data_IF_217490618604
#
_entry.id   IF_217490618604
#
_cell.length_a   1.000
_cell.length_b   1.000
_cell.length_c   1.000
_cell.angle_alpha   90.00
_cell.angle_beta   90.00
_cell.angle_gamma   90.00
#
_symmetry.space_group_name_H-M   'P 1'
#
loop_
_entity.id
_entity.type
_entity.pdbx_description
1 polymer ?
#
# COMPACT_ATOMS: atom_id res chain seq x y z
N UNK A 1 13.25 0.48 0.36
CA UNK A 1 12.40 0.68 -1.05
C UNK A 1 11.12 1.85 -0.89
N UNK A 2 11.29 2.84 -1.54
CA UNK A 2 9.88 3.83 -2.17
C UNK A 2 8.28 3.65 -2.08
N UNK A 3 7.39 4.07 -1.30
CA UNK A 3 6.31 4.01 -1.16
C UNK A 3 5.44 3.41 -2.47
N UNK A 4 5.55 4.11 -3.57
CA UNK A 4 5.55 4.55 -4.51
C UNK A 4 6.06 3.07 -5.76
N UNK A 5 6.79 2.72 -5.36
CA UNK A 5 7.30 1.21 -5.90
C UNK A 5 7.08 0.04 -5.44
N UNK A 6 6.08 -0.05 -4.08
CA UNK A 6 5.44 -1.00 -3.14
C UNK A 6 4.54 -0.68 -3.98
N UNK A 7 3.72 0.58 -3.83
CA UNK A 7 2.36 0.38 -4.59
C UNK A 7 2.02 -0.13 -6.19
N UNK A 8 3.41 0.42 -6.61
CA UNK A 8 3.61 -0.40 -8.38
C UNK A 8 3.50 -1.96 -8.32
N UNK A 9 4.22 -2.37 -7.47
CA UNK A 9 4.47 -4.12 -7.09
C UNK A 9 3.17 -4.90 -7.02
N UNK A 10 2.51 -4.00 -5.67
CA UNK A 10 0.91 -4.39 -5.36
C UNK A 10 -0.12 -4.22 -6.74
N UNK A 11 0.33 -2.92 -7.07
CA UNK A 11 -0.87 -2.98 -8.23
C UNK A 11 -0.68 -4.09 -9.50
N UNK A 12 0.46 -4.30 -10.12
CA UNK A 12 1.12 -5.07 -11.33
C UNK A 12 0.32 -6.17 -10.49
N UNK A 13 0.41 -7.41 -9.62
CA UNK A 13 0.58 -8.42 -8.66
C UNK A 13 -1.72 -8.26 -8.61
N UNK A 14 -1.99 -7.47 -8.81
CA UNK A 14 -3.41 -7.30 -8.66
C UNK A 14 -4.20 -7.52 -9.90
N UNK A 15 -3.24 -7.10 -10.65
CA UNK A 15 -3.66 -7.54 -12.37
C UNK A 15 -3.69 -9.01 -13.09
N UNK A 16 -2.53 -9.77 -12.07
CA UNK A 16 -2.72 -11.51 -12.41
C UNK A 16 -3.58 -11.90 -12.14
N UNK A 17 -4.47 -11.36 -10.55
CA UNK A 17 -5.82 -12.41 -10.53
C UNK A 17 -7.27 -11.40 -10.50
N UNK A 18 -7.18 -9.87 -11.17
CA UNK A 18 -8.65 -9.21 -11.27
C UNK A 18 -8.07 -8.35 -12.38
N UNK A 19 -8.86 -7.86 -13.29
CA UNK A 19 -8.29 -6.73 -14.47
C UNK A 19 -8.57 -5.97 -13.78
N UNK A 20 -7.25 -5.00 -14.23
CA UNK A 20 -6.83 -3.69 -13.42
C UNK A 20 -7.17 -3.00 -14.70
N UNK A 21 -8.23 -1.68 -14.41
CA UNK A 21 -8.56 -0.95 -15.26
C UNK A 21 -7.57 -0.13 -15.41
N UNK A 22 -6.13 0.11 -16.04
CA UNK A 22 -5.10 0.91 -16.04
C UNK A 22 -5.33 2.73 -16.26
N UNK A 23 -6.64 3.01 -16.84
CA UNK A 23 -6.75 4.07 -16.59
C UNK A 23 -7.31 5.28 -15.86
N UNK A 24 -7.95 3.70 -14.61
CA UNK A 24 -7.56 4.31 -12.94
C UNK A 24 -5.91 4.38 -12.17
N UNK A 25 -5.21 3.87 -13.12
CA UNK A 25 -3.88 3.64 -12.19
C UNK A 25 -3.33 4.61 -11.13
N UNK A 26 -3.27 5.74 -11.52
CA UNK A 26 -3.40 6.99 -10.16
C UNK A 26 -4.14 6.58 -9.01
N UNK A 27 -5.61 6.59 -9.07
CA UNK A 27 -6.49 6.46 -8.28
C UNK A 27 -5.87 5.05 -7.53
N UNK A 28 -5.88 4.24 -7.97
CA UNK A 28 -5.36 2.84 -7.39
C UNK A 28 -4.03 3.12 -6.96
N UNK A 29 -3.03 3.84 -6.93
CA UNK A 29 -1.89 3.48 -6.28
C UNK A 29 -1.79 4.93 -5.65
N UNK A 30 -3.02 5.79 -5.67
CA UNK A 30 -3.18 6.65 -4.36
C UNK A 30 -3.99 5.70 -3.24
N UNK A 31 -4.44 5.15 -3.45
CA UNK A 31 -5.33 4.42 -2.46
C UNK A 31 -4.49 3.37 -1.64
N UNK A 32 -3.56 2.87 -2.48
CA UNK A 32 -2.66 1.47 -2.02
C UNK A 32 -1.61 2.11 -1.10
N UNK A 33 -1.13 3.47 -1.53
CA UNK A 33 0.00 4.29 -0.58
C UNK A 33 -0.76 4.38 0.58
N UNK A 34 -1.90 4.88 0.81
CA UNK A 34 -2.35 5.60 1.96
C UNK A 34 -2.64 4.49 2.39
N UNK A 35 -3.42 2.98 2.26
CA UNK A 35 -3.10 1.94 3.13
C UNK A 35 -2.06 1.63 3.73
N UNK A 36 -0.28 1.58 2.74
CA UNK A 36 0.49 1.29 3.37
C UNK A 36 1.41 2.36 4.35
N UNK A 37 1.00 3.61 4.48
CA UNK A 37 1.00 3.98 5.30
C UNK A 37 0.01 4.30 6.85
N UNK A 38 -1.23 3.69 6.65
CA UNK A 38 -1.66 3.22 7.92
C UNK A 38 -1.45 2.27 8.42
N UNK A 39 -0.77 1.08 7.53
CA UNK A 39 -0.10 -0.42 8.36
C UNK A 39 0.60 0.47 9.40
N UNK A 40 1.58 1.41 8.23
CA UNK A 40 2.90 1.72 9.11
C UNK A 40 2.89 2.43 10.46
N UNK A 41 2.09 3.18 10.37
CA UNK A 41 1.54 4.01 11.62
C UNK A 41 0.75 3.19 12.74
N UNK A 42 -0.24 2.24 12.17
CA UNK A 42 -0.45 1.36 13.56
C UNK A 42 0.59 0.11 13.87
N UNK A 43 1.21 0.14 12.84
CA UNK A 43 2.76 -0.92 13.39
C UNK A 43 3.81 0.11 14.61
N UNK A 44 3.91 0.86 13.94
CA UNK A 44 4.38 1.80 15.20
C UNK A 44 3.84 2.22 16.60
N UNK A 45 2.63 2.49 16.46
CA UNK A 45 2.21 2.23 17.79
C UNK A 45 2.10 1.61 18.29
N UNK A 46 1.85 -0.13 17.69
CA UNK A 46 1.82 -1.21 18.32
C UNK A 46 2.80 -1.64 18.97
N UNK A 47 4.13 -1.20 18.64
CA UNK A 47 5.44 -1.10 18.72
C UNK A 47 5.93 -0.33 20.36
N UNK A 48 5.34 0.86 20.40
CA UNK A 48 5.28 1.82 21.38
C UNK A 48 4.71 1.48 22.47
N UNK A 49 3.00 1.00 22.52
CA UNK A 49 2.65 0.21 23.47
C UNK A 49 3.06 -1.39 24.01
N UNK A 50 3.64 -1.97 23.26
CA UNK A 50 4.45 -3.11 24.04
C UNK A 50 5.98 -3.06 24.61
N UNK A 51 6.22 -1.78 24.25
CA UNK A 51 7.33 -1.41 25.11
C UNK A 51 7.29 -1.03 26.46
N UNK A 52 6.25 -1.05 27.50
CA UNK A 52 6.80 -0.42 28.81
C UNK A 52 6.96 -1.75 30.08
#
# INVERSE_FOLDING_TARGET
MRDEEKARIILEHLDEYIQVNWNFKEYYLKGIRKGLREIDEREQKNKLSSGN
#
